data_IF_515802900312
#
_entry.id   IF_515802900312
#
_cell.length_a   1.000
_cell.length_b   1.000
_cell.length_c   1.000
_cell.angle_alpha   90.00
_cell.angle_beta   90.00
_cell.angle_gamma   90.00
#
_symmetry.space_group_name_H-M   'P 1'
#
loop_
_entity.id
_entity.type
_entity.pdbx_description
1 polymer ?
#
# COMPACT_ATOMS: atom_id res chain seq x y z
N UNK A 1 4.45 -18.99 -17.07
CA UNK A 1 5.37 -18.52 -16.40
C UNK A 1 5.42 -19.67 -15.50
N UNK A 2 6.62 -20.47 -15.20
CA UNK A 2 7.10 -20.70 -14.14
C UNK A 2 7.19 -20.67 -12.92
N UNK A 3 6.96 -21.32 -11.99
CA UNK A 3 7.60 -21.18 -10.37
C UNK A 3 8.95 -20.52 -10.29
N UNK A 4 9.88 -21.17 -11.00
CA UNK A 4 11.01 -20.30 -10.83
C UNK A 4 11.45 -18.79 -11.79
N UNK A 5 10.77 -18.56 -12.56
CA UNK A 5 10.50 -17.27 -13.33
C UNK A 5 10.15 -15.94 -12.91
N UNK A 6 8.95 -16.72 -12.14
CA UNK A 6 8.55 -16.10 -11.06
C UNK A 6 9.12 -15.75 -9.63
N UNK A 7 9.86 -16.58 -9.21
CA UNK A 7 10.23 -16.12 -7.93
C UNK A 7 11.31 -15.15 -8.29
N UNK A 8 12.24 -15.65 -9.51
CA UNK A 8 13.14 -14.48 -9.56
C UNK A 8 12.83 -13.22 -10.30
N UNK A 9 11.47 -12.65 -10.27
CA UNK A 9 11.02 -11.59 -10.84
C UNK A 9 10.59 -11.16 -9.71
N UNK A 10 10.35 -11.56 -8.52
CA UNK A 10 10.28 -11.14 -6.87
C UNK A 10 10.59 -9.98 -6.95
N UNK A 11 10.27 -8.85 -6.92
CA UNK A 11 10.93 -7.24 -6.17
C UNK A 11 11.85 -7.49 -5.05
N UNK A 12 11.66 -8.52 -4.55
CA UNK A 12 12.33 -9.80 -2.81
C UNK A 12 12.93 -11.23 -2.95
N UNK A 13 12.82 -11.34 -4.32
CA UNK A 13 13.49 -12.70 -4.56
C UNK A 13 14.74 -12.97 -4.13
N UNK A 14 15.95 -12.18 -3.56
CA UNK A 14 16.84 -12.20 -3.52
C UNK A 14 16.66 -12.79 -2.01
N UNK A 15 18.57 -12.68 -1.20
CA UNK A 15 18.82 -12.93 -0.21
C UNK A 15 18.34 -12.04 0.45
N UNK A 16 17.59 -12.17 2.01
CA UNK A 16 17.59 -11.31 2.82
C UNK A 16 18.32 -10.84 3.90
N UNK A 17 19.24 -10.09 3.72
CA UNK A 17 20.37 -9.69 4.76
C UNK A 17 19.46 -9.44 6.24
N UNK A 18 19.27 -10.19 7.26
CA UNK A 18 18.63 -9.54 8.18
C UNK A 18 18.53 -8.19 9.12
N UNK A 19 19.31 -7.66 9.41
CA UNK A 19 19.47 -5.85 9.18
C UNK A 19 18.44 -5.11 8.08
N UNK A 20 18.24 -5.73 6.90
CA UNK A 20 17.67 -5.13 5.58
C UNK A 20 16.15 -5.52 5.19
N UNK A 21 16.05 -6.60 6.03
CA UNK A 21 14.63 -7.33 5.66
C UNK A 21 13.53 -7.47 4.71
N UNK A 22 14.21 -6.54 3.87
CA UNK A 22 12.77 -6.07 2.45
C UNK A 22 13.61 -5.62 1.50
N UNK A 23 14.98 -5.95 1.20
CA UNK A 23 15.74 -5.06 0.84
C UNK A 23 15.82 -6.32 -0.62
N UNK A 24 16.32 -5.86 -1.87
CA UNK A 24 16.75 -6.56 -2.97
C UNK A 24 18.38 -6.82 -2.90
N UNK A 25 18.36 -8.02 -2.53
CA UNK A 25 19.99 -8.06 -2.46
C UNK A 25 20.51 -7.92 -3.84
N UNK A 26 21.79 -6.99 -4.11
CA UNK A 26 22.64 -7.00 -5.57
C UNK A 26 22.31 -5.74 -5.97
N UNK A 27 21.07 -5.48 -6.11
CA UNK A 27 20.18 -4.08 -6.27
C UNK A 27 21.02 -2.86 -6.27
N UNK A 28 21.41 -2.38 -7.45
CA UNK A 28 22.04 -0.92 -6.99
C UNK A 28 20.74 0.32 -6.81
N UNK A 29 21.13 0.65 -5.26
CA UNK A 29 20.21 1.57 -4.71
C UNK A 29 20.55 3.24 -5.11
N UNK A 30 21.56 3.27 -5.92
CA UNK A 30 22.04 4.58 -6.25
C UNK A 30 21.71 4.97 -8.02
N UNK A 31 21.58 3.73 -8.31
CA UNK A 31 21.54 3.48 -9.94
C UNK A 31 19.89 4.24 -10.33
N UNK A 32 18.99 4.51 -11.74
CA UNK A 32 18.46 4.79 -12.22
C UNK A 32 17.24 3.86 -11.95
N UNK A 33 16.38 4.10 -11.12
CA UNK A 33 15.44 3.31 -10.78
C UNK A 33 14.04 4.07 -10.50
N UNK A 34 12.71 3.56 -10.42
CA UNK A 34 11.61 3.92 -10.06
C UNK A 34 11.11 2.85 -8.80
N UNK A 35 11.21 3.64 -7.64
CA UNK A 35 10.62 2.97 -6.63
C UNK A 35 9.07 3.18 -5.64
N UNK A 36 8.36 2.13 -5.37
CA UNK A 36 7.53 2.55 -4.50
C UNK A 36 8.36 2.26 -2.73
N UNK A 37 7.78 3.23 -2.29
CA UNK A 37 8.12 3.16 -1.08
C UNK A 37 6.79 3.14 0.08
N UNK A 38 6.75 2.31 1.58
CA UNK A 38 5.93 2.30 2.13
C UNK A 38 6.65 2.69 3.78
N UNK A 39 5.81 3.35 3.94
CA UNK A 39 6.95 3.56 5.58
C UNK A 39 5.26 3.55 6.78
N UNK A 40 5.25 2.77 7.87
CA UNK A 40 4.38 2.86 8.57
C UNK A 40 4.55 3.37 9.96
N UNK A 41 3.86 4.42 10.39
CA UNK A 41 3.77 4.66 11.84
C UNK A 41 4.25 3.29 13.28
N UNK A 42 4.90 3.79 13.92
CA UNK A 42 4.83 2.83 15.02
C UNK A 42 4.10 2.85 15.78
N UNK A 43 3.68 1.36 15.96
CA UNK A 43 2.45 0.57 16.79
C UNK A 43 1.46 1.17 15.26
N UNK A 44 1.41 1.40 14.58
CA UNK A 44 0.35 1.58 13.34
C UNK A 44 -1.01 3.00 13.97
N UNK A 45 -0.06 3.81 14.64
CA UNK A 45 -0.73 4.47 14.90
C UNK A 45 -1.43 5.65 14.03
N UNK A 46 -3.14 6.16 14.11
CA UNK A 46 -3.28 7.03 12.85
C UNK A 46 -2.72 8.17 12.74
N UNK A 47 -1.32 8.83 12.90
CA UNK A 47 -0.86 10.13 13.28
C UNK A 47 -1.27 10.91 11.96
N UNK A 48 -1.28 10.50 10.79
CA UNK A 48 -1.52 11.01 9.82
C UNK A 48 -2.48 12.20 9.69
N UNK A 49 -3.76 11.34 10.45
CA UNK A 49 -4.92 11.92 9.32
C UNK A 49 -6.16 10.85 9.56
N UNK A 50 -7.16 11.21 8.88
CA UNK A 50 -8.50 10.64 9.13
C UNK A 50 -8.86 10.07 7.70
N UNK A 51 -9.56 9.00 7.19
CA UNK A 51 -9.98 8.98 5.90
C UNK A 51 -11.63 8.99 5.95
N UNK A 52 -12.03 9.93 5.33
CA UNK A 52 -13.14 10.67 5.11
C UNK A 52 -14.11 10.42 3.76
N UNK A 53 -15.60 10.73 3.85
CA UNK A 53 -16.11 10.12 2.59
C UNK A 53 -16.80 8.97 2.59
N UNK A 54 -17.79 8.61 1.47
CA UNK A 54 -17.90 6.82 1.61
C UNK A 54 -17.45 6.31 0.68
N UNK A 55 -17.59 4.91 0.70
CA UNK A 55 -16.79 3.75 -0.05
C UNK A 55 -17.25 4.47 -1.68
N UNK A 56 -18.65 4.32 -1.71
CA UNK A 56 -19.39 4.46 -3.16
C UNK A 56 -19.44 5.65 -3.57
N UNK A 57 -18.50 7.11 -2.84
CA UNK A 57 -18.43 8.23 -3.21
C UNK A 57 -18.17 8.18 -4.48
N UNK A 58 -18.60 9.37 -5.21
CA UNK A 58 -18.08 9.55 -6.94
C UNK A 58 -16.93 10.51 -6.96
N UNK A 59 -15.37 9.98 -7.25
CA UNK A 59 -14.25 10.42 -7.68
C UNK A 59 -15.23 12.36 -8.16
N UNK A 60 -14.54 13.25 -7.14
CA UNK A 60 -14.92 14.62 -7.72
C UNK A 60 -15.82 15.42 -6.76
N UNK A 61 -16.45 14.37 -6.25
CA UNK A 61 -18.00 14.97 -5.11
C UNK A 61 -17.41 15.12 -3.91
N UNK A 62 -17.56 15.80 -2.90
CA UNK A 62 -17.86 15.70 -1.42
C UNK A 62 -17.80 14.57 -0.88
N UNK A 63 -18.60 13.57 -1.05
CA UNK A 63 -18.35 12.15 -0.43
C UNK A 63 -17.70 11.25 -1.25
N UNK A 64 -16.73 11.65 -1.89
CA UNK A 64 -15.10 11.28 -2.60
C UNK A 64 -14.25 10.30 -1.52
N UNK A 65 -14.05 9.54 -1.09
CA UNK A 65 -12.87 8.90 -0.35
C UNK A 65 -11.40 9.80 -0.46
N UNK A 66 -11.45 10.24 0.94
CA UNK A 66 -10.11 11.16 0.83
C UNK A 66 -9.43 11.04 2.37
N UNK A 67 -8.22 11.18 2.63
CA UNK A 67 -7.59 11.32 3.64
C UNK A 67 -8.00 12.75 4.00
N UNK A 68 -8.25 13.26 5.14
CA UNK A 68 -7.77 14.75 5.70
C UNK A 68 -6.64 14.59 6.88
N UNK A 69 -5.61 15.18 6.54
CA UNK A 69 -4.39 15.23 6.61
C UNK A 69 -4.55 16.05 8.43
N UNK A 70 -3.46 15.56 9.13
CA UNK A 70 -3.30 16.07 10.41
C UNK A 70 -2.10 17.11 9.79
N UNK A 71 -2.20 18.19 10.72
CA UNK A 71 -0.92 18.72 10.57
C UNK A 71 0.76 18.27 10.93
N UNK A 72 0.71 16.89 11.12
CA UNK A 72 1.71 16.42 11.20
C UNK A 72 1.66 15.50 9.87
N UNK A 73 0.43 15.03 9.43
CA UNK A 73 0.54 14.49 8.14
C UNK A 73 0.93 15.52 6.91
N UNK A 74 0.36 16.41 7.09
CA UNK A 74 1.11 17.51 5.86
C UNK A 74 2.20 18.19 6.02
N UNK A 75 2.48 18.29 7.25
CA UNK A 75 4.47 18.36 7.31
C UNK A 75 5.24 17.10 6.83
N UNK A 76 4.80 15.99 6.98
CA UNK A 76 5.27 14.36 6.37
C UNK A 76 4.90 14.26 5.16
N UNK A 77 4.33 15.06 4.13
CA UNK A 77 3.70 14.96 3.27
C UNK A 77 5.05 16.05 2.46
N UNK A 78 5.06 17.42 3.18
CA UNK A 78 5.81 18.11 2.82
C UNK A 78 7.21 17.70 2.36
N UNK A 79 7.77 17.18 3.48
CA UNK A 79 9.13 16.55 3.59
C UNK A 79 9.12 15.65 2.48
N UNK A 80 8.10 14.89 1.86
CA UNK A 80 8.63 14.46 0.91
C UNK A 80 8.55 14.50 -0.64
N UNK A 81 7.51 15.75 -0.52
CA UNK A 81 7.84 16.81 -1.77
C UNK A 81 9.55 16.92 -1.83
N UNK A 82 9.96 17.76 -0.66
CA UNK A 82 11.48 18.58 -0.05
C UNK A 82 12.42 17.37 -0.64
N UNK A 83 12.11 16.04 -0.69
CA UNK A 83 13.31 15.18 -1.60
C UNK A 83 13.89 15.60 -3.15
N UNK A 84 12.99 15.75 -3.77
CA UNK A 84 13.33 16.40 -4.96
C UNK A 84 13.57 17.72 -4.96
N UNK A 85 13.53 18.43 -4.26
CA UNK A 85 14.09 19.73 -3.85
C UNK A 85 15.60 19.49 -3.46
N UNK A 86 15.81 18.84 -2.76
CA UNK A 86 17.09 18.55 -2.12
C UNK A 86 18.40 17.48 -2.55
N UNK A 87 17.55 16.82 -3.78
CA UNK A 87 18.19 15.57 -4.27
C UNK A 87 17.54 15.88 -6.08
N UNK A 88 18.22 17.06 -6.85
CA UNK A 88 17.72 17.05 -7.96
C UNK A 88 17.63 15.69 -9.15
N UNK A 89 18.41 15.04 -8.65
CA UNK A 89 18.50 13.59 -9.29
C UNK A 89 16.81 12.35 -9.13
N UNK A 90 16.43 13.14 -8.29
CA UNK A 90 14.95 12.26 -7.43
C UNK A 90 13.93 13.45 -8.24
N UNK A 91 12.72 12.03 -8.59
CA UNK A 91 11.51 12.98 -8.75
C UNK A 91 10.79 12.71 -7.77
N UNK A 92 9.60 12.68 -7.03
CA UNK A 92 8.74 12.10 -6.44
C UNK A 92 7.46 12.07 -7.30
N UNK A 93 7.08 11.17 -8.28
CA UNK A 93 5.85 10.83 -8.90
C UNK A 93 4.77 10.96 -7.87
N UNK A 94 4.56 10.18 -7.16
CA UNK A 94 3.18 10.55 -6.53
C UNK A 94 2.98 10.11 -4.94
N UNK A 95 2.62 10.46 -4.31
CA UNK A 95 2.39 10.10 -2.79
C UNK A 95 1.10 9.85 -1.73
N UNK A 96 0.74 8.65 -1.66
CA UNK A 96 -0.49 8.41 -0.98
C UNK A 96 -0.62 8.21 0.59
N UNK A 97 -0.84 9.41 1.13
CA UNK A 97 -0.94 9.75 3.34
C UNK A 97 -2.19 8.83 3.39
N UNK A 98 -1.96 7.77 4.38
CA UNK A 98 -3.19 7.09 4.90
C UNK A 98 -2.72 7.14 6.50
N UNK A 99 -3.95 6.94 7.45
CA UNK A 99 -3.66 7.21 8.47
C UNK A 99 -2.68 6.74 9.17
N UNK A 100 -2.20 6.04 8.96
CA UNK A 100 -1.21 4.59 10.17
C UNK A 100 0.37 4.36 9.16
N UNK A 101 0.26 5.16 7.95
CA UNK A 101 0.93 4.74 6.72
C UNK A 101 0.86 5.82 5.67
N UNK A 102 2.33 5.69 4.60
CA UNK A 102 2.06 6.11 3.50
C UNK A 102 2.78 5.28 2.19
N UNK A 103 2.17 5.41 1.11
CA UNK A 103 3.01 5.10 0.18
C UNK A 103 3.52 6.10 -1.15
N UNK A 104 4.59 6.09 -1.12
CA UNK A 104 5.33 7.27 -2.25
C UNK A 104 6.23 6.70 -2.97
N UNK A 105 5.99 6.90 -4.36
CA UNK A 105 6.33 6.56 -5.55
C UNK A 105 7.64 7.88 -6.03
N UNK A 106 9.31 7.70 -5.87
CA UNK A 106 9.99 8.42 -6.30
C UNK A 106 10.93 7.43 -7.75
N UNK A 107 11.27 8.54 -8.55
CA UNK A 107 12.02 7.92 -9.63
C UNK A 107 13.41 8.30 -9.02
N UNK A 108 14.53 7.72 -9.47
CA UNK A 108 15.80 8.50 -9.48
C UNK A 108 16.02 8.45 -10.98
N UNK A 109 16.50 9.43 -11.35
CA UNK A 109 16.47 9.80 -12.70
C UNK A 109 18.13 9.71 -13.22
N UNK A 110 19.10 9.95 -12.02
CA UNK A 110 20.34 9.97 -12.47
C UNK A 110 20.87 8.94 -11.11
N UNK A 111 22.24 8.80 -11.39
CA UNK A 111 23.08 8.53 -10.25
C UNK A 111 23.22 9.09 -8.97
N UNK A 112 23.18 8.41 -8.01
CA UNK A 112 23.01 9.13 -6.27
C UNK A 112 24.54 8.99 -5.90
N UNK A 113 24.57 9.79 -5.37
CA UNK A 113 26.19 9.97 -4.74
C UNK A 113 26.02 9.02 -3.31
N UNK A 114 25.09 8.88 -3.03
CA UNK A 114 24.92 8.00 -1.90
C UNK A 114 23.60 7.62 -2.22
N UNK A 115 23.40 6.10 -1.86
CA UNK A 115 22.04 4.91 -1.85
C UNK A 115 21.27 5.59 -1.12
N UNK A 116 20.06 5.08 -2.28
CA UNK A 116 18.21 5.97 -2.10
C UNK A 116 18.62 5.51 -0.21
N UNK A 117 18.38 4.42 0.59
CA UNK A 117 18.43 4.51 1.75
C UNK A 117 18.94 5.83 2.89
N UNK A 118 19.93 6.36 2.43
CA UNK A 118 20.67 7.80 3.15
C UNK A 118 19.44 8.89 2.58
N UNK A 119 19.07 8.96 1.73
CA UNK A 119 18.16 9.62 1.43
C UNK A 119 16.96 9.63 2.51
N UNK A 120 16.03 8.18 2.39
CA UNK A 120 15.35 8.02 3.11
C UNK A 120 14.95 8.16 4.76
N UNK A 121 16.28 8.02 5.00
CA UNK A 121 16.91 8.44 5.93
C UNK A 121 16.76 9.86 6.81
N UNK A 122 17.77 10.89 5.78
CA UNK A 122 17.49 12.12 5.87
C UNK A 122 16.00 12.79 5.75
N UNK A 123 15.09 12.18 5.42
CA UNK A 123 13.66 12.24 5.44
C UNK A 123 13.04 12.04 6.61
N UNK A 124 13.19 10.44 7.21
CA UNK A 124 12.43 10.11 8.47
C UNK A 124 13.10 10.94 9.40
N UNK A 125 14.46 11.79 9.27
CA UNK A 125 14.94 12.94 10.43
C UNK A 125 14.29 13.94 10.48
N UNK A 126 13.64 13.99 9.28
CA UNK A 126 13.10 15.74 8.65
C UNK A 126 11.65 15.38 9.73
N UNK A 127 11.02 14.49 9.44
CA UNK A 127 9.43 13.85 9.88
C UNK A 127 9.57 13.45 11.67
N UNK A 128 10.70 12.96 11.74
CA UNK A 128 10.90 12.86 13.74
C UNK A 128 10.81 14.16 14.36
N UNK A 129 11.77 15.16 13.14
CA UNK A 129 11.62 16.61 14.10
C UNK A 129 10.18 17.14 14.09
N UNK A 130 9.26 16.98 13.07
CA UNK A 130 8.26 17.70 12.77
C UNK A 130 7.49 17.25 14.02
N UNK A 131 7.68 15.43 14.07
CA UNK A 131 6.87 14.95 15.17
C UNK A 131 7.03 15.51 16.68
N UNK A 132 8.08 15.57 16.78
CA UNK A 132 8.73 16.25 18.29
C UNK A 132 8.29 17.50 18.50
N UNK A 133 8.13 18.29 17.46
CA UNK A 133 8.08 19.88 17.66
C UNK A 133 6.24 19.43 18.14
N UNK A 134 5.54 19.31 17.14
CA UNK A 134 4.06 19.05 17.25
C UNK A 134 3.54 18.08 18.61
N UNK A 135 4.27 17.68 19.35
CA UNK A 135 4.15 16.65 20.22
C UNK A 135 4.82 16.71 21.31
N UNK A 136 5.58 17.68 21.81
CA UNK A 136 6.03 18.00 22.83
C UNK A 136 6.28 17.09 24.03
N UNK A 137 4.88 16.46 24.50
CA UNK A 137 5.23 15.89 25.44
C UNK A 137 5.45 14.06 25.06
N UNK A 138 6.24 13.72 23.67
CA UNK A 138 6.67 12.59 23.59
C UNK A 138 8.54 12.99 23.74
N UNK A 139 8.49 14.11 23.55
CA UNK A 139 9.98 13.95 23.64
C UNK A 139 10.58 13.82 25.00
N UNK A 140 9.28 14.14 26.34
CA UNK A 140 9.67 13.41 27.86
C UNK A 140 9.83 11.98 27.58
N UNK A 141 8.73 11.25 26.95
CA UNK A 141 8.48 9.64 27.33
C UNK A 141 9.67 9.27 26.68
N UNK A 142 9.88 9.74 25.45
CA UNK A 142 11.72 8.93 24.95
C UNK A 142 12.64 9.52 25.91
N UNK A 143 12.67 10.24 26.44
CA UNK A 143 13.96 10.68 27.57
C UNK A 143 13.91 9.83 28.87
N UNK A 144 12.68 8.97 29.02
CA UNK A 144 12.31 8.01 29.77
C UNK A 144 12.87 6.69 29.82
N UNK A 145 11.64 6.25 28.10
CA UNK A 145 12.28 5.21 27.75
C UNK A 145 13.96 4.92 26.97
N UNK A 146 14.30 5.79 26.54
CA UNK A 146 15.95 6.00 26.54
C UNK A 146 17.04 5.33 27.30
N UNK A 147 16.22 5.58 28.63
CA UNK A 147 16.94 4.80 29.69
C UNK A 147 16.77 3.49 30.17
N UNK A 148 15.71 3.07 29.65
CA UNK A 148 15.25 1.38 29.98
C UNK A 148 15.52 0.52 28.74
N UNK A 149 15.59 0.71 27.74
CA UNK A 149 15.84 -0.38 26.67
C UNK A 149 17.14 0.36 25.73
N UNK A 150 18.36 -0.75 25.46
CA UNK A 150 19.45 -1.00 24.61
C UNK A 150 19.30 -0.27 22.67
N UNK A 151 17.72 -0.23 22.45
CA UNK A 151 17.09 -0.33 21.54
C UNK A 151 17.23 1.18 20.88
N UNK A 152 18.14 1.84 20.46
CA UNK A 152 18.26 3.32 19.63
C UNK A 152 18.16 2.90 18.59
N UNK A 153 17.25 2.43 17.65
CA UNK A 153 16.90 1.60 16.53
C UNK A 153 15.68 2.01 16.29
N UNK A 154 14.67 2.43 16.79
CA UNK A 154 13.26 2.73 16.76
C UNK A 154 12.89 4.23 16.46
N UNK A 155 12.28 4.21 15.28
CA UNK A 155 12.16 5.53 14.84
C UNK A 155 11.05 5.98 15.30
N UNK A 156 11.04 7.48 16.03
CA UNK A 156 9.91 8.20 16.77
C UNK A 156 8.44 7.94 16.39
N UNK A 157 8.55 8.49 15.27
CA UNK A 157 7.66 8.26 14.26
C UNK A 157 7.01 6.96 13.44
N UNK A 158 7.96 6.31 12.62
CA UNK A 158 7.98 5.25 11.68
C UNK A 158 8.64 4.04 12.48
N UNK A 159 7.59 3.20 12.20
CA UNK A 159 8.43 1.54 12.38
C UNK A 159 9.66 1.61 11.70
N UNK A 160 10.60 0.48 12.18
CA UNK A 160 11.81 0.39 12.14
C UNK A 160 11.97 0.17 10.57
N UNK A 161 12.57 0.90 9.63
CA UNK A 161 13.36 0.17 8.43
C UNK A 161 12.08 0.50 7.33
N UNK A 162 11.50 0.61 6.18
CA UNK A 162 10.73 0.75 5.15
C UNK A 162 10.55 -0.82 4.29
N UNK A 163 9.25 -0.28 3.23
CA UNK A 163 9.25 -1.31 2.21
C UNK A 163 9.50 -0.27 1.25
N UNK A 164 10.34 -1.21 -0.04
CA UNK A 164 10.56 -0.65 -1.34
C UNK A 164 10.02 -1.51 -2.13
N UNK A 165 9.40 -1.36 -3.18
CA UNK A 165 9.33 -1.88 -4.53
C UNK A 165 10.01 -1.17 -5.66
N UNK A 166 10.60 -2.38 -6.65
CA UNK A 166 10.79 -1.86 -7.44
C UNK A 166 10.01 -2.11 -8.91
N UNK A 167 9.80 -1.06 -10.00
CA UNK A 167 9.07 -0.88 -11.51
C UNK A 167 10.13 -1.35 -12.21
N UNK A 168 9.68 -2.87 -12.18
CA UNK A 168 10.31 -3.94 -13.56
C UNK A 168 9.95 -4.21 -14.64
N UNK A 169 8.43 -3.86 -14.55
CA UNK A 169 7.80 -3.81 -15.93
C UNK A 169 6.92 -2.62 -16.36
N UNK A 170 6.85 -2.85 -18.07
CA UNK A 170 6.01 -1.48 -18.41
C UNK A 170 4.26 -1.94 -17.97
N UNK A 171 3.47 -0.79 -18.15
CA UNK A 171 2.30 -0.40 -17.38
C UNK A 171 2.57 -0.65 -15.84
N UNK A 172 3.61 -1.04 -15.15
CA UNK A 172 3.36 -1.43 -13.86
C UNK A 172 3.25 -0.01 -13.16
N UNK A 173 3.78 1.23 -13.57
CA UNK A 173 4.01 2.40 -12.82
C UNK A 173 2.02 2.81 -12.80
N UNK A 174 1.28 2.49 -14.01
CA UNK A 174 -0.20 3.05 -13.68
C UNK A 174 -0.99 2.28 -12.46
N UNK A 175 -0.56 1.31 -12.55
CA UNK A 175 -1.54 0.15 -11.94
C UNK A 175 -0.90 0.83 -10.38
N UNK A 176 0.38 0.83 -9.86
CA UNK A 176 0.72 1.58 -8.93
C UNK A 176 -0.31 2.94 -8.37
N UNK A 177 -0.29 3.60 -9.31
CA UNK A 177 -1.11 5.04 -9.13
C UNK A 177 -2.78 4.92 -8.88
N UNK A 178 -3.09 3.90 -9.81
CA UNK A 178 -4.29 4.05 -9.19
C UNK A 178 -4.25 3.05 -8.20
N UNK A 179 -3.36 2.40 -7.84
CA UNK A 179 -3.92 1.31 -6.68
C UNK A 179 -3.73 2.40 -5.60
N UNK A 180 -2.59 3.20 -5.20
CA UNK A 180 -2.08 4.55 -4.43
C UNK A 180 -3.89 5.50 -4.67
N UNK A 181 -4.30 5.50 -5.53
CA UNK A 181 -5.63 6.50 -5.35
C UNK A 181 -6.83 5.80 -5.00
N UNK A 182 -6.67 4.43 -5.04
CA UNK A 182 -7.92 3.73 -4.94
C UNK A 182 -7.80 3.46 -2.65
N UNK A 183 -6.49 3.58 -2.59
CA UNK A 183 -6.32 3.66 -0.80
C UNK A 183 -7.46 3.88 -0.14
N UNK A 184 -8.28 4.93 0.25
CA UNK A 184 -8.89 5.69 0.78
C UNK A 184 -10.40 4.97 0.42
N UNK A 185 -10.75 4.78 -0.61
CA UNK A 185 -12.01 3.94 -0.85
C UNK A 185 -11.61 2.14 -0.22
N UNK A 186 -10.58 1.74 -0.41
CA UNK A 186 -10.44 0.32 0.21
C UNK A 186 -10.68 0.25 1.41
N UNK A 187 -9.64 1.57 2.20
CA UNK A 187 -9.98 1.60 3.79
C UNK A 187 -11.47 1.71 3.98
N UNK A 188 -11.96 2.58 3.36
CA UNK A 188 -13.89 2.90 4.14
C UNK A 188 -14.37 1.62 3.58
N UNK A 189 -14.45 0.83 2.66
CA UNK A 189 -14.96 0.08 2.08
C UNK A 189 -14.93 -1.48 3.07
N UNK A 190 -13.63 -1.61 3.87
CA UNK A 190 -13.68 -2.57 4.68
C UNK A 190 -14.13 -2.11 6.29
N UNK A 191 -14.08 -0.61 6.14
CA UNK A 191 -15.08 -0.23 7.67
C UNK A 191 -16.33 -0.46 7.51
N UNK A 192 -17.12 -0.04 6.06
CA UNK A 192 -18.83 0.31 6.16
C UNK A 192 -19.11 -1.72 5.41
N UNK A 193 -18.19 -2.00 5.16
CA UNK A 193 -18.42 -3.59 4.54
C UNK A 193 -17.01 -4.80 5.33
N UNK A 194 -17.37 -4.59 6.57
CA UNK A 194 -16.80 -5.77 6.82
C UNK A 194 -16.12 -7.32 6.55
N UNK A 195 -17.88 -7.56 6.35
CA UNK A 195 -18.23 -8.78 5.95
C UNK A 195 -17.22 -9.42 4.55
N UNK A 196 -17.79 -8.57 3.44
CA UNK A 196 -16.51 -8.84 2.30
C UNK A 196 -14.97 -9.33 2.48
N UNK A 197 -14.69 -8.93 3.51
CA UNK A 197 -13.21 -9.01 4.38
C UNK A 197 -13.37 -10.10 4.84
N UNK A 198 -14.07 -11.00 5.36
CA UNK A 198 -13.75 -12.11 6.20
C UNK A 198 -13.33 -13.10 5.72
N UNK A 199 -11.87 -13.59 6.29
CA UNK A 199 -11.38 -14.57 5.95
C UNK A 199 -12.03 -15.89 6.72
N UNK A 200 -12.81 -17.08 5.90
CA UNK A 200 -12.52 -18.48 6.56
C UNK A 200 -12.01 -19.46 5.45
N UNK A 201 -11.33 -20.18 6.74
CA UNK A 201 -10.23 -21.19 6.20
C UNK A 201 -10.70 -22.24 6.72
N UNK A 202 -10.55 -23.52 6.02
CA UNK A 202 -10.32 -25.19 5.88
C UNK A 202 -11.85 -25.08 5.17
N UNK A 203 -12.29 -24.25 4.36
CA UNK A 203 -13.06 -24.69 3.84
C UNK A 203 -13.35 -26.04 2.82
N UNK A 204 -13.80 -27.36 3.33
CA UNK A 204 -13.88 -28.55 2.71
C UNK A 204 -15.06 -28.43 1.24
N UNK A 205 -14.73 -28.87 0.19
CA UNK A 205 -15.21 -29.04 -0.93
C UNK A 205 -14.80 -30.55 -1.68
N UNK A 206 -15.67 -31.24 -1.53
CA UNK A 206 -15.56 -32.74 -1.47
C UNK A 206 -14.20 -33.15 -1.10
N UNK A 207 -12.98 -33.93 -1.25
CA UNK A 207 -11.53 -33.92 -0.58
C UNK A 207 -10.83 -32.95 -0.95
N UNK A 208 -11.25 -31.32 -1.28
CA UNK A 208 -10.15 -30.23 -1.57
C UNK A 208 -10.47 -29.23 -0.40
N UNK A 209 -9.28 -28.59 0.14
CA UNK A 209 -9.40 -27.73 1.39
C UNK A 209 -9.34 -26.50 0.51
N UNK A 210 -10.29 -25.66 0.81
CA UNK A 210 -9.93 -24.09 0.22
C UNK A 210 -10.18 -22.88 1.24
N UNK A 211 -9.67 -21.99 1.29
CA UNK A 211 -9.93 -20.41 2.24
C UNK A 211 -10.62 -19.81 1.24
N UNK A 212 -11.99 -18.96 1.69
CA UNK A 212 -12.97 -18.05 1.21
C UNK A 212 -12.58 -16.81 1.70
N UNK A 213 -12.18 -15.17 0.80
CA UNK A 213 -12.60 -14.03 2.18
C UNK A 213 -14.23 -13.71 0.90
N UNK A 214 -14.63 -13.06 1.94
CA UNK A 214 -15.72 -12.91 1.57
C UNK A 214 -16.98 -13.14 2.82
N UNK A 215 -18.48 -12.91 2.09
CA UNK A 215 -19.59 -13.46 3.07
C UNK A 215 -19.56 -14.79 2.79
N UNK A 216 -19.23 -15.62 3.54
CA UNK A 216 -19.07 -16.90 3.23
C UNK A 216 -20.84 -17.37 3.14
N UNK A 217 -21.27 -16.94 3.67
CA UNK A 217 -22.90 -17.27 4.36
C UNK A 217 -23.57 -16.94 2.23
N UNK A 218 -23.13 -16.30 1.77
CA UNK A 218 -23.46 -15.51 -0.03
C UNK A 218 -23.51 -17.07 -0.52
N UNK A 219 -22.44 -18.22 -0.06
CA UNK A 219 -22.18 -19.30 -0.77
C UNK A 219 -23.42 -20.37 -0.63
N UNK A 220 -24.22 -20.23 0.16
CA UNK A 220 -25.63 -20.91 0.35
C UNK A 220 -26.69 -20.71 -0.91
N UNK A 221 -26.71 -19.26 -1.44
CA UNK A 221 -27.34 -18.96 -2.67
C UNK A 221 -27.46 -19.45 -3.43
N UNK A 222 -28.13 -20.19 -4.46
CA UNK A 222 -28.48 -21.21 -5.27
C UNK A 222 -28.18 -20.11 -6.70
N UNK A 223 -28.14 -19.38 -6.95
CA UNK A 223 -27.48 -18.75 -8.32
C UNK A 223 -26.17 -17.90 -7.90
N UNK A 224 -25.07 -19.08 -8.24
CA UNK A 224 -23.86 -18.31 -8.13
C UNK A 224 -23.28 -18.41 -10.12
N UNK A 225 -22.18 -17.17 -9.87
CA UNK A 225 -21.81 -16.66 -11.31
C UNK A 225 -19.95 -16.52 -10.89
N UNK A 226 -19.22 -17.14 -11.58
CA UNK A 226 -17.62 -17.06 -11.39
C UNK A 226 -17.74 -16.19 -12.35
N UNK A 227 -16.96 -15.30 -11.72
CA UNK A 227 -16.23 -13.89 -12.16
C UNK A 227 -14.89 -14.14 -12.57
N UNK A 228 -14.56 -14.27 -14.29
CA UNK A 228 -13.09 -14.78 -14.38
C UNK A 228 -12.77 -13.62 -15.59
N UNK A 229 -11.71 -13.03 -15.44
CA UNK A 229 -11.43 -11.89 -16.19
C UNK A 229 -10.05 -12.27 -16.85
N UNK A 230 -10.03 -12.19 -18.05
CA UNK A 230 -8.33 -12.84 -18.53
C UNK A 230 -7.82 -11.29 -18.88
N UNK A 231 -6.35 -11.29 -18.83
CA UNK A 231 -5.38 -10.16 -19.02
C UNK A 231 -5.13 -9.46 -20.85
N UNK A 232 -6.36 -10.18 -21.69
CA UNK A 232 -6.43 -9.84 -22.66
C UNK A 232 -7.46 -9.25 -23.20
N UNK A 233 -8.45 -8.78 -22.35
CA UNK A 233 -9.78 -8.51 -22.27
C UNK A 233 -9.62 -6.92 -23.34
N UNK A 234 -10.08 -6.08 -24.29
CA UNK A 234 -10.24 -4.75 -24.62
C UNK A 234 -10.98 -4.20 -23.01
N UNK A 235 -10.99 -2.99 -23.30
CA UNK A 235 -11.89 -1.98 -22.24
C UNK A 235 -13.35 -2.09 -22.74
N UNK A 236 -13.83 -2.34 -23.84
CA UNK A 236 -15.02 -2.40 -24.22
C UNK A 236 -15.58 -3.65 -23.79
N UNK A 237 -14.86 -4.92 -23.39
CA UNK A 237 -15.01 -6.54 -22.95
C UNK A 237 -15.01 -6.14 -22.03
N UNK A 238 -14.47 -5.72 -20.83
CA UNK A 238 -14.21 -5.38 -19.32
C UNK A 238 -15.78 -4.64 -19.06
N UNK A 239 -15.74 -3.74 -19.83
CA UNK A 239 -17.29 -2.66 -19.16
C UNK A 239 -18.46 -3.65 -19.92
N UNK A 240 -18.66 -4.49 -20.83
CA UNK A 240 -19.95 -5.09 -20.75
C UNK A 240 -19.85 -6.17 -20.49
N UNK A 241 -18.74 -6.99 -19.37
CA UNK A 241 -18.68 -8.21 -18.70
C UNK A 241 -19.29 -7.57 -17.25
N UNK A 242 -18.28 -5.99 -16.57
CA UNK A 242 -18.58 -5.44 -15.57
C UNK A 242 -20.61 -5.40 -15.65
N UNK A 243 -20.96 -4.75 -16.84
CA UNK A 243 -22.56 -4.54 -17.06
C UNK A 243 -23.71 -5.62 -16.68
N UNK A 244 -22.87 -6.94 -16.78
CA UNK A 244 -23.63 -8.46 -16.89
C UNK A 244 -23.38 -8.50 -16.03
N UNK A 245 -22.48 -8.68 -14.74
CA UNK A 245 -22.08 -8.84 -13.72
C UNK A 245 -23.20 -8.41 -12.47
N UNK A 246 -23.17 -6.75 -12.76
CA UNK A 246 -23.72 -6.08 -11.83
C UNK A 246 -24.89 -6.35 -12.19
N UNK A 247 -25.92 -6.67 -13.41
CA UNK A 247 -27.13 -7.07 -13.44
C UNK A 247 -27.65 -8.43 -12.84
N UNK A 248 -26.63 -9.17 -13.11
CA UNK A 248 -27.18 -10.44 -12.31
C UNK A 248 -27.34 -10.61 -10.72
N UNK A 249 -26.10 -9.56 -10.25
CA UNK A 249 -25.64 -9.24 -8.59
C UNK A 249 -27.18 -8.64 -8.44
N UNK A 250 -27.95 -7.87 -9.32
CA UNK A 250 -28.88 -7.05 -8.57
C UNK A 250 -30.46 -7.77 -8.98
N UNK A 251 -29.89 -8.93 -9.84
CA UNK A 251 -31.21 -10.01 -9.93
C UNK A 251 -30.65 -11.11 -8.70
N UNK A 252 -30.07 -10.83 -7.51
CA UNK A 252 -29.74 -11.71 -6.64
C UNK A 252 -28.40 -13.14 -6.57
N UNK A 253 -27.87 -12.52 -8.12
CA UNK A 253 -26.68 -13.74 -8.02
C UNK A 253 -25.75 -13.44 -7.19
N UNK A 254 -24.64 -14.40 -6.71
CA UNK A 254 -23.19 -13.93 -6.13
C UNK A 254 -22.44 -14.20 -7.01
N UNK A 255 -21.70 -13.53 -7.07
CA UNK A 255 -20.34 -13.36 -7.77
C UNK A 255 -19.10 -14.42 -7.19
N UNK A 256 -18.70 -14.69 -7.69
CA UNK A 256 -17.55 -15.53 -7.09
C UNK A 256 -16.30 -15.41 -7.44
N UNK A 257 -15.13 -15.27 -7.32
CA UNK A 257 -13.96 -15.40 -8.02
C UNK A 257 -13.18 -16.09 -7.39
N UNK A 258 -12.56 -17.07 -8.25
CA UNK A 258 -11.67 -18.17 -8.17
C UNK A 258 -9.70 -17.99 -7.50
N UNK A 259 -10.23 -16.12 -7.83
CA UNK A 259 -8.66 -15.13 -7.27
C UNK A 259 -9.08 -14.24 -6.30
N UNK A 260 -7.70 -14.23 -5.96
CA UNK A 260 -7.57 -12.77 -5.16
C UNK A 260 -6.83 -11.60 -5.42
N UNK A 261 -6.06 -12.33 -6.76
CA UNK A 261 -5.40 -11.01 -7.03
C UNK A 261 -6.00 -9.50 -7.36
N UNK A 262 -5.28 -8.47 -7.69
CA UNK A 262 -5.24 -6.93 -7.83
C UNK A 262 -6.01 -6.88 -9.34
N UNK A 263 -6.33 -7.62 -10.25
CA UNK A 263 -6.83 -7.39 -11.21
C UNK A 263 -7.99 -8.68 -11.61
N UNK A 264 -8.84 -8.68 -10.71
CA UNK A 264 -10.05 -9.83 -10.95
C UNK A 264 -10.85 -9.15 -9.80
#
# INVERSE_FOLDING_TARGET
MDKETYEKQKPFAGEKIPSMNRRCVGHDYQGRQIYMITMVTEGRRPLFGRVAGRSDGAMGTPDAPQVVLTELGRRVSQNWHDIGVRYPQISTIALQMMPDHFHGVLFVREHLDRPLGKVLLGFKQGCNKAFRELVPSIAVLQQQTQRATDDRRHGLLFARGYNDRLLLREGQLDTWLRYLADNPRRLLMKREHPDLFRVKRNLMVGNQQFSAIGNGFLLQRPVRLQVQCSRRLTEAEIQQQVSYFLSAAAQGAVLVSPSISPGE
#
